data_IF_983949063650
#
_entry.id   IF_983949063650
#
_cell.length_a   1.000
_cell.length_b   1.000
_cell.length_c   1.000
_cell.angle_alpha   90.00
_cell.angle_beta   90.00
_cell.angle_gamma   90.00
#
_symmetry.space_group_name_H-M   'P 1'
#
loop_
_entity.id
_entity.type
_entity.pdbx_description
1 polymer ?
#
# COMPACT_ATOMS: atom_id res chain seq x y z
N UNK A 1 -5.42 10.76 -21.17
CA UNK A 1 -5.83 11.17 -19.89
C UNK A 1 -4.95 11.04 -18.30
N UNK A 2 -5.38 11.80 -17.59
CA UNK A 2 -4.37 12.08 -16.61
C UNK A 2 -5.18 11.63 -15.43
N UNK A 3 -4.15 10.59 -14.48
CA UNK A 3 -4.55 10.15 -13.07
C UNK A 3 -3.55 10.59 -12.13
N UNK A 4 -4.15 11.47 -10.77
CA UNK A 4 -3.76 12.09 -9.73
C UNK A 4 -3.03 10.79 -9.04
N UNK A 5 -1.97 10.33 -8.69
CA UNK A 5 -1.63 8.90 -8.39
C UNK A 5 -0.06 9.23 -8.27
N UNK A 6 0.44 8.35 -6.93
CA UNK A 6 2.17 9.13 -6.76
C UNK A 6 2.82 8.01 -6.91
N UNK A 7 3.71 8.29 -7.92
CA UNK A 7 5.02 7.54 -7.91
C UNK A 7 5.68 7.25 -7.00
N UNK A 8 5.47 5.60 -6.75
CA UNK A 8 6.17 4.68 -5.75
C UNK A 8 8.00 5.27 -6.07
N UNK A 9 8.50 5.28 -7.57
CA UNK A 9 9.84 6.04 -7.59
C UNK A 9 10.61 7.08 -7.16
N UNK A 10 9.76 8.32 -7.72
CA UNK A 10 9.94 9.71 -7.95
C UNK A 10 9.25 10.47 -7.04
N UNK A 11 8.29 9.73 -6.35
CA UNK A 11 7.37 10.80 -5.69
C UNK A 11 6.56 12.13 -6.40
N UNK A 12 6.50 11.98 -7.68
CA UNK A 12 5.22 12.72 -8.63
C UNK A 12 4.07 12.34 -8.65
N UNK A 13 3.18 13.16 -8.07
CA UNK A 13 1.77 12.65 -8.02
C UNK A 13 1.23 12.45 -9.53
N UNK A 14 1.42 12.76 -10.97
CA UNK A 14 0.87 12.55 -11.86
C UNK A 14 1.03 11.45 -12.57
N UNK A 15 0.53 10.77 -13.07
CA UNK A 15 0.49 10.06 -14.18
C UNK A 15 -0.52 10.07 -15.26
N UNK A 16 0.08 9.29 -16.41
CA UNK A 16 -0.81 9.32 -17.67
C UNK A 16 -0.63 8.41 -18.02
N UNK A 17 -2.09 8.21 -18.68
CA UNK A 17 -2.37 6.94 -19.82
C UNK A 17 -3.22 7.43 -21.25
N UNK A 18 -3.12 6.57 -22.17
CA UNK A 18 -3.41 7.25 -23.29
C UNK A 18 -4.79 7.45 -23.17
N UNK A 19 -5.49 8.54 -24.62
CA UNK A 19 -6.74 8.76 -24.52
C UNK A 19 -8.15 7.93 -24.89
N UNK A 20 -7.60 7.52 -25.46
CA UNK A 20 -8.46 5.73 -25.81
C UNK A 20 -7.96 4.49 -24.47
N UNK A 21 -7.80 4.71 -23.72
CA UNK A 21 -7.09 3.64 -22.58
C UNK A 21 -8.61 2.86 -22.33
N UNK A 22 -8.25 1.44 -22.38
CA UNK A 22 -8.83 -0.02 -22.06
C UNK A 22 -8.58 0.31 -20.59
N UNK A 23 -9.55 -1.11 -19.72
CA UNK A 23 -9.07 -1.35 -18.28
C UNK A 23 -7.76 -1.62 -18.09
N UNK A 24 -6.71 -2.74 -18.62
CA UNK A 24 -5.67 -2.83 -18.63
C UNK A 24 -4.66 -1.75 -19.33
N UNK A 25 -5.18 -0.74 -19.61
CA UNK A 25 -4.33 0.18 -19.86
C UNK A 25 -2.50 0.62 -18.71
N UNK A 26 -2.32 1.32 -19.63
CA UNK A 26 -0.84 1.29 -18.30
C UNK A 26 -0.81 2.96 -17.55
N UNK A 27 -0.89 3.30 -16.66
CA UNK A 27 -0.36 4.24 -15.95
C UNK A 27 0.73 5.19 -15.60
N UNK A 28 1.31 5.59 -16.39
CA UNK A 28 2.78 5.45 -16.41
C UNK A 28 3.01 7.33 -15.56
N UNK A 29 4.31 7.56 -14.79
CA UNK A 29 4.71 8.71 -14.42
C UNK A 29 4.56 9.36 -15.58
N UNK A 30 4.82 10.72 -15.21
CA UNK A 30 4.67 11.76 -16.32
C UNK A 30 6.37 12.06 -15.84
N UNK A 31 6.89 11.71 -14.70
CA UNK A 31 8.33 12.78 -14.51
C UNK A 31 9.11 11.49 -14.44
N UNK A 32 9.01 10.25 -14.40
CA UNK A 32 9.99 9.48 -14.90
C UNK A 32 9.71 7.80 -16.25
N UNK A 33 8.45 8.45 -16.56
CA UNK A 33 7.82 7.34 -17.31
C UNK A 33 8.06 5.78 -16.83
N UNK A 34 7.76 5.59 -15.19
CA UNK A 34 7.95 4.87 -14.53
C UNK A 34 6.23 3.88 -14.35
N UNK A 35 6.05 2.63 -14.99
CA UNK A 35 4.66 1.96 -14.69
C UNK A 35 4.38 2.22 -13.44
N UNK A 36 2.84 2.38 -12.95
CA UNK A 36 2.40 2.91 -11.52
C UNK A 36 1.32 1.79 -11.57
N UNK A 37 0.60 1.65 -12.38
CA UNK A 37 -0.87 0.75 -12.12
C UNK A 37 -1.11 0.48 -13.35
N UNK A 38 -2.50 -0.32 -13.66
CA UNK A 38 -3.33 -0.23 -15.00
C UNK A 38 -4.67 0.50 -14.71
N UNK A 39 -4.94 0.99 -15.19
CA UNK A 39 -6.42 1.76 -15.38
C UNK A 39 -7.67 1.08 -14.01
N UNK A 40 -7.78 0.22 -14.58
CA UNK A 40 -8.95 -0.73 -13.48
C UNK A 40 -8.47 -0.88 -12.37
N UNK A 41 -7.04 -1.47 -12.14
CA UNK A 41 -6.48 -0.96 -10.71
C UNK A 41 -6.91 0.07 -9.80
N UNK A 42 -5.97 1.04 -10.72
CA UNK A 42 -6.90 2.49 -9.68
C UNK A 42 -7.97 2.75 -9.87
N UNK A 43 -8.42 2.89 -10.89
CA UNK A 43 -10.26 2.73 -10.62
C UNK A 43 -10.60 2.20 -8.94
N UNK A 44 -10.16 0.88 -8.65
CA UNK A 44 -10.93 -0.13 -7.92
C UNK A 44 -10.24 0.51 -6.53
N UNK A 45 -8.86 1.18 -6.64
CA UNK A 45 -8.57 1.66 -5.39
C UNK A 45 -9.39 2.74 -4.95
N UNK A 46 -10.12 3.72 -5.81
CA UNK A 46 -10.73 4.08 -5.58
C UNK A 46 -12.51 4.30 -5.04
N UNK A 47 -12.30 3.27 -5.32
CA UNK A 47 -13.81 2.51 -4.99
C UNK A 47 -14.27 2.28 -3.86
N UNK A 48 -15.28 2.49 -3.32
CA UNK A 48 -16.00 2.44 -1.94
C UNK A 48 -15.41 0.94 -1.47
N UNK A 49 -15.78 -0.37 -2.03
CA UNK A 49 -15.61 -1.25 -1.91
C UNK A 49 -14.37 -1.60 -1.41
N UNK A 50 -12.92 -0.87 -1.48
CA UNK A 50 -11.76 -1.54 -1.43
C UNK A 50 -11.37 -0.55 -0.28
N UNK A 51 -12.19 0.56 -0.31
CA UNK A 51 -12.03 1.14 1.27
C UNK A 51 -12.38 0.60 2.22
N UNK A 52 -13.49 0.13 2.29
CA UNK A 52 -14.43 -1.05 2.97
C UNK A 52 -13.37 -2.38 3.43
N UNK A 53 -12.82 -3.02 2.37
CA UNK A 53 -12.10 -3.82 2.73
C UNK A 53 -10.06 -3.58 3.43
N UNK A 54 -9.73 -2.25 2.95
CA UNK A 54 -9.16 -1.87 4.01
C UNK A 54 -9.14 -1.39 5.22
N UNK A 55 -10.42 -1.03 5.66
CA UNK A 55 -10.66 -0.91 6.79
C UNK A 55 -10.67 -2.35 7.74
N UNK A 56 -11.83 -3.03 6.90
CA UNK A 56 -11.52 -4.48 7.63
C UNK A 56 -10.22 -5.40 8.27
N UNK A 57 -9.17 -4.95 6.97
CA UNK A 57 -7.96 -6.05 7.53
C UNK A 57 -7.32 -4.72 8.27
N UNK A 58 -7.65 -3.61 8.56
CA UNK A 58 -6.68 -3.03 10.17
C UNK A 58 -7.66 -3.23 11.08
N UNK A 59 -9.17 -3.58 11.14
CA UNK A 59 -9.50 -3.61 11.91
C UNK A 59 -9.16 -5.47 12.58
N UNK A 60 -8.62 -6.16 12.18
CA UNK A 60 -8.63 -7.76 12.08
C UNK A 60 -7.06 -7.44 12.73
N UNK A 61 -6.06 -6.45 12.17
CA UNK A 61 -4.97 -6.39 12.43
C UNK A 61 -4.57 -6.01 14.06
N UNK A 62 -5.57 -5.16 14.61
CA UNK A 62 -6.00 -4.45 16.08
C UNK A 62 -6.43 -5.51 16.91
N UNK A 63 -7.03 -6.46 16.33
CA UNK A 63 -7.68 -7.59 16.89
C UNK A 63 -6.65 -8.80 17.54
N UNK A 64 -5.48 -8.69 16.37
CA UNK A 64 -4.26 -9.69 16.59
C UNK A 64 -3.55 -9.03 17.37
N UNK A 65 -3.10 -8.08 17.24
CA UNK A 65 -2.55 -6.78 18.68
C UNK A 65 -3.00 -7.00 19.45
N UNK A 66 -4.57 -7.01 19.77
CA UNK A 66 -4.95 -7.02 21.14
C UNK A 66 -5.11 -8.12 21.56
N UNK A 67 -5.02 -9.36 20.95
CA UNK A 67 -4.84 -10.75 21.49
C UNK A 67 -3.34 -11.40 21.69
N UNK A 68 -2.32 -10.60 21.39
CA UNK A 68 -1.09 -10.89 21.49
C UNK A 68 -0.79 -10.70 22.75
N UNK A 69 -0.83 -11.99 23.79
CA UNK A 69 -0.18 -11.69 25.77
C UNK A 69 1.06 -11.03 24.77
N UNK A 70 1.56 -10.15 26.11
CA UNK A 70 3.19 -9.95 26.32
C UNK A 70 3.97 -10.90 26.90
N UNK A 71 3.57 -12.22 26.40
CA UNK A 71 4.14 -13.18 27.05
C UNK A 71 5.46 -14.27 25.84
N UNK A 72 6.04 -13.64 25.34
CA UNK A 72 7.22 -14.39 25.05
C UNK A 72 8.34 -13.82 24.77
N UNK A 73 8.86 -12.71 25.66
CA UNK A 73 10.17 -11.49 25.46
C UNK A 73 11.35 -12.42 26.43
N UNK A 74 10.97 -13.43 27.22
CA UNK A 74 11.57 -14.45 28.07
C UNK A 74 12.91 -14.93 27.52
N UNK A 75 13.10 -14.85 26.54
CA UNK A 75 14.48 -15.41 25.34
C UNK A 75 15.45 -14.58 24.93
N UNK A 76 15.18 -13.42 25.33
CA UNK A 76 16.53 -13.21 25.33
C UNK A 76 17.58 -12.46 25.80
N UNK A 77 18.51 -13.23 26.36
CA UNK A 77 19.01 -13.58 27.58
C UNK A 77 19.89 -12.88 27.52
N UNK A 78 20.06 -11.75 28.65
CA UNK A 78 20.83 -10.74 29.04
C UNK A 78 21.38 -10.90 30.09
N UNK A 79 22.59 -11.94 30.07
CA UNK A 79 23.34 -12.24 31.94
C UNK A 79 24.27 -11.10 31.56
N UNK A 80 23.81 -10.11 31.89
CA UNK A 80 25.22 -9.52 32.34
C UNK A 80 26.20 -10.18 33.86
N UNK A 81 27.12 -10.63 33.80
CA UNK A 81 27.97 -10.98 34.51
C UNK A 81 29.03 -9.32 34.96
N UNK A 82 28.61 -9.42 36.14
CA UNK A 82 29.45 -8.09 36.85
C UNK A 82 30.86 -8.88 37.21
N UNK A 83 31.89 -7.93 36.96
CA UNK A 83 33.31 -8.24 37.18
C UNK A 83 33.56 -7.01 37.63
#
# INVERSE_FOLDING_TARGET
MKHDIACHRCGHTQGHSTDTAQDWDEISCVGCGEFIATRDHNAAFGSLNHRLHTLSLSVEALVRMAREEPGDASLIGITGEAA
#
